data_IF_580179991832
#
_entry.id   IF_580179991832
#
_cell.length_a   1.000
_cell.length_b   1.000
_cell.length_c   1.000
_cell.angle_alpha   90.00
_cell.angle_beta   90.00
_cell.angle_gamma   90.00
#
_symmetry.space_group_name_H-M   'P 1'
#
loop_
_entity.id
_entity.type
_entity.pdbx_description
1 polymer ?
#
# COMPACT_ATOMS: atom_id res chain seq x y z
N UNK A 1 15.54 -15.98 14.68
CA UNK A 1 13.60 -14.78 13.85
C UNK A 1 14.15 -14.68 12.29
N UNK A 2 12.92 -15.44 11.80
CA UNK A 2 12.52 -16.05 10.75
C UNK A 2 12.79 -15.12 9.92
N UNK A 3 13.56 -14.95 8.80
CA UNK A 3 13.26 -14.65 7.63
C UNK A 3 11.76 -15.01 6.95
N UNK A 4 11.72 -16.02 6.56
CA UNK A 4 10.16 -15.93 6.62
C UNK A 4 8.59 -15.00 7.15
N UNK A 5 9.01 -15.04 8.80
CA UNK A 5 7.67 -13.89 8.76
C UNK A 5 7.91 -12.34 8.38
N UNK A 6 9.25 -11.86 8.17
CA UNK A 6 9.84 -10.60 7.92
C UNK A 6 9.56 -10.69 6.47
N UNK A 7 9.22 -11.63 5.44
CA UNK A 7 8.97 -11.59 4.05
C UNK A 7 7.83 -11.58 3.99
N UNK A 8 6.69 -12.25 5.21
CA UNK A 8 5.27 -12.58 5.20
C UNK A 8 4.60 -10.95 5.61
N UNK A 9 5.41 -10.47 6.17
CA UNK A 9 5.01 -9.08 6.79
C UNK A 9 4.75 -7.79 5.21
N UNK A 10 6.05 -8.44 4.67
CA UNK A 10 6.31 -7.49 3.61
C UNK A 10 5.47 -7.65 2.62
N UNK A 11 5.03 -9.20 1.81
CA UNK A 11 4.46 -9.15 0.97
C UNK A 11 2.93 -9.02 1.53
N UNK A 12 2.23 -9.41 1.91
CA UNK A 12 1.13 -8.63 3.05
C UNK A 12 0.47 -6.96 3.03
N UNK A 13 1.52 -6.34 3.33
CA UNK A 13 1.69 -4.74 3.51
C UNK A 13 1.98 -3.98 2.01
N UNK A 14 2.99 -4.40 1.69
CA UNK A 14 3.04 -4.58 -0.37
C UNK A 14 1.54 -4.65 -1.02
N UNK A 15 0.58 -6.04 -1.22
CA UNK A 15 -0.82 -6.52 -1.37
C UNK A 15 -1.82 -5.37 -0.98
N UNK A 16 -1.36 -4.64 0.31
CA UNK A 16 -2.55 -4.21 0.52
C UNK A 16 -2.13 -2.40 0.63
N UNK A 17 -1.30 -1.94 0.15
CA UNK A 17 -0.66 -0.68 -0.19
C UNK A 17 -1.18 -0.66 -1.72
N UNK A 18 -1.28 -1.66 -2.59
CA UNK A 18 -1.65 -1.81 -3.92
C UNK A 18 -2.83 -1.46 -4.21
N UNK A 19 -3.29 -2.23 -3.56
CA UNK A 19 -4.97 -2.75 -3.28
C UNK A 19 -5.80 -1.44 -2.99
N UNK A 20 -5.33 -0.20 -1.46
CA UNK A 20 -6.01 0.66 -1.51
C UNK A 20 -5.48 1.81 -2.84
N UNK A 21 -4.54 1.44 -2.94
CA UNK A 21 -4.21 2.64 -4.43
C UNK A 21 -4.72 2.46 -5.14
N UNK A 22 -4.88 1.10 -5.60
CA UNK A 22 -6.05 1.05 -6.86
C UNK A 22 -7.16 1.48 -6.64
N UNK A 23 -8.27 1.28 -5.59
CA UNK A 23 -9.86 1.79 -4.82
C UNK A 23 -9.21 3.46 -5.08
N UNK A 24 -8.00 3.68 -4.34
CA UNK A 24 -8.48 5.63 -4.98
C UNK A 24 -8.01 5.93 -6.06
N UNK A 25 -7.46 4.96 -6.80
CA UNK A 25 -7.00 5.59 -8.30
C UNK A 25 -8.57 5.22 -9.02
N UNK A 26 -9.47 4.65 -9.05
CA UNK A 26 -10.78 4.48 -9.66
C UNK A 26 -11.62 5.62 -8.99
N UNK A 27 -11.72 5.59 -7.55
CA UNK A 27 -12.07 6.98 -7.59
C UNK A 27 -11.70 8.28 -7.99
N UNK A 28 -9.99 8.51 -8.21
CA UNK A 28 -9.69 9.49 -8.93
C UNK A 28 -10.64 9.48 -10.42
N UNK A 29 -9.97 8.23 -10.95
CA UNK A 29 -10.49 8.55 -11.99
C UNK A 29 -11.97 8.30 -13.01
N UNK A 30 -13.27 7.88 -12.34
CA UNK A 30 -14.83 7.58 -12.56
C UNK A 30 -15.33 8.68 -11.94
N UNK A 31 -14.96 8.76 -10.46
CA UNK A 31 -16.22 9.86 -9.75
C UNK A 31 -15.50 11.12 -9.71
N UNK A 32 -14.35 11.70 -9.53
CA UNK A 32 -13.89 12.88 -9.48
C UNK A 32 -13.68 13.27 -10.91
N UNK A 33 -12.98 12.41 -11.71
CA UNK A 33 -13.03 12.84 -13.19
C UNK A 33 -12.12 13.87 -13.17
N UNK A 34 -10.67 13.44 -12.29
CA UNK A 34 -9.21 13.99 -12.06
C UNK A 34 -7.95 13.02 -12.85
N UNK A 35 -7.79 13.56 -14.10
CA UNK A 35 -6.40 12.98 -14.21
C UNK A 35 -5.40 13.61 -13.59
N UNK A 36 -5.31 14.29 -13.16
CA UNK A 36 -3.80 14.47 -12.34
C UNK A 36 -3.65 13.64 -10.65
N UNK A 37 -4.70 13.47 -10.46
CA UNK A 37 -4.94 12.37 -9.42
C UNK A 37 -5.18 11.27 -9.43
N UNK A 38 -5.30 10.62 -11.11
CA UNK A 38 -5.51 9.48 -11.40
C UNK A 38 -3.91 8.72 -11.63
N UNK A 39 -2.93 9.53 -12.12
CA UNK A 39 -1.73 9.54 -12.27
C UNK A 39 -0.84 9.35 -11.77
N UNK A 40 -0.98 10.55 -10.54
CA UNK A 40 -0.14 10.03 -9.35
C UNK A 40 -0.58 9.10 -8.81
N UNK A 41 -1.74 8.97 -8.38
CA UNK A 41 -1.94 7.14 -7.58
C UNK A 41 -1.28 6.29 -8.16
N UNK A 42 -1.57 5.99 -9.46
CA UNK A 42 -0.87 4.89 -10.21
C UNK A 42 0.53 5.12 -10.54
N UNK A 43 0.97 5.99 -10.41
CA UNK A 43 2.83 6.81 -10.79
C UNK A 43 3.02 6.26 -9.38
N UNK A 44 2.57 6.18 -7.91
CA UNK A 44 2.55 5.99 -6.66
C UNK A 44 2.86 4.04 -6.53
N UNK A 45 1.77 3.45 -7.02
CA UNK A 45 0.96 2.09 -7.73
C UNK A 45 2.27 1.43 -7.78
N UNK A 46 3.14 1.92 -9.24
CA UNK A 46 4.31 1.24 -9.95
C UNK A 46 5.55 1.57 -9.18
N UNK A 47 5.82 2.51 -8.75
CA UNK A 47 7.31 2.45 -8.33
C UNK A 47 7.03 1.87 -6.69
N UNK A 48 6.14 1.55 -6.64
CA UNK A 48 6.34 0.60 -5.39
C UNK A 48 6.05 -1.24 -5.92
N UNK A 49 5.71 -1.33 -7.05
CA UNK A 49 5.99 -2.60 -7.52
C UNK A 49 6.89 -2.74 -8.03
N UNK A 50 8.19 -1.57 -8.60
CA UNK A 50 9.06 -1.45 -8.87
C UNK A 50 10.20 -1.61 -8.18
N UNK A 51 10.20 -1.03 -7.02
CA UNK A 51 11.02 -1.02 -5.49
C UNK A 51 10.98 -3.07 -5.30
N UNK A 52 9.72 -3.75 -5.39
CA UNK A 52 9.74 -4.64 -5.10
C UNK A 52 10.14 -5.97 -6.31
N UNK A 53 10.02 -5.61 -7.69
CA UNK A 53 10.83 -6.20 -8.41
C UNK A 53 12.33 -5.86 -8.82
N UNK A 54 12.95 -4.50 -8.34
CA UNK A 54 14.49 -4.67 -8.44
C UNK A 54 15.01 -5.40 -7.73
N UNK A 55 14.67 -6.61 -6.51
CA UNK A 55 14.82 -7.13 -5.89
C UNK A 55 14.25 -9.19 -5.94
N UNK A 56 15.03 -9.35 -6.92
CA UNK A 56 14.51 -11.14 -7.12
C UNK A 56 14.92 -11.99 -5.80
N UNK A 57 15.44 -11.61 -5.14
CA UNK A 57 16.03 -12.32 -3.76
C UNK A 57 14.85 -12.15 -2.97
N UNK A 58 14.00 -11.09 -2.65
CA UNK A 58 13.17 -10.92 -2.01
C UNK A 58 11.46 -11.38 -2.75
N UNK A 59 11.46 -10.96 -4.15
CA UNK A 59 10.58 -11.42 -4.31
C UNK A 59 10.64 -13.34 -4.51
N UNK A 60 11.32 -13.81 -4.99
CA UNK A 60 11.45 -15.27 -4.62
C UNK A 60 11.45 -15.89 -3.14
N UNK A 61 11.61 -15.48 -2.17
CA UNK A 61 11.28 -15.33 -0.91
C UNK A 61 9.90 -15.27 -0.59
N UNK A 62 8.73 -13.90 -1.51
CA UNK A 62 7.50 -13.60 -1.00
C UNK A 62 6.89 -14.84 -1.52
N UNK A 63 7.18 -15.60 -3.00
CA UNK A 63 6.29 -16.04 -3.41
C UNK A 63 6.89 -17.66 -2.92
N UNK A 64 7.32 -17.72 -2.04
CA UNK A 64 8.16 -19.35 -1.16
C UNK A 64 7.32 -18.88 0.11
N UNK A 65 6.97 -17.98 0.72
CA UNK A 65 6.32 -17.76 2.12
C UNK A 65 4.64 -17.14 1.40
N UNK A 66 4.04 -17.24 0.59
CA UNK A 66 2.57 -16.51 0.33
C UNK A 66 1.99 -18.11 1.10
N UNK A 67 1.71 -16.95 1.93
CA UNK A 67 0.49 -17.88 2.76
C UNK A 67 -1.26 -16.93 2.73
N UNK A 68 -1.71 -17.34 1.75
CA UNK A 68 -3.53 -16.82 1.54
C UNK A 68 -4.10 -17.52 2.56
N UNK A 69 -3.78 -18.32 2.94
CA UNK A 69 -4.93 -19.25 3.94
C UNK A 69 -4.55 -18.92 5.30
N UNK A 70 -3.34 -18.87 5.95
CA UNK A 70 -2.93 -18.53 7.42
C UNK A 70 -3.33 -16.44 7.46
N UNK A 71 -3.24 -16.08 6.89
CA UNK A 71 -3.69 -14.26 7.55
C UNK A 71 -4.49 -14.24 8.45
N UNK A 72 -4.39 -14.30 9.65
CA UNK A 72 -4.70 -13.87 11.03
C UNK A 72 -5.69 -12.82 10.80
N UNK A 73 -5.19 -11.91 10.27
CA UNK A 73 -6.29 -10.54 9.71
C UNK A 73 -7.51 -10.43 8.89
N UNK A 74 -8.03 -11.97 8.35
CA UNK A 74 -8.91 -11.47 7.60
C UNK A 74 -10.12 -12.11 8.46
N UNK A 75 -10.14 -12.25 9.69
CA UNK A 75 -11.14 -11.43 10.85
C UNK A 75 -11.53 -10.53 10.92
N UNK A 76 -10.86 -9.74 11.48
CA UNK A 76 -11.55 -8.45 11.82
C UNK A 76 -11.73 -7.35 10.60
N UNK A 77 -12.85 -7.42 10.48
CA UNK A 77 -13.60 -6.58 9.62
C UNK A 77 -14.05 -5.70 11.04
N UNK A 78 -13.52 -4.13 11.39
CA UNK A 78 -14.06 -3.26 11.79
C UNK A 78 -15.36 -3.30 11.70
N UNK A 79 -16.14 -2.51 12.67
CA UNK A 79 -17.41 -2.59 12.26
C UNK A 79 -17.92 -1.29 11.66
N UNK A 80 -16.93 -0.32 11.69
CA UNK A 80 -16.41 0.67 11.13
C UNK A 80 -16.25 0.18 9.16
N UNK A 81 -15.82 -0.84 8.85
CA UNK A 81 -15.84 -0.83 7.54
C UNK A 81 -16.93 -1.06 6.84
N UNK A 82 -17.87 -1.03 7.21
CA UNK A 82 -19.42 -1.13 6.81
C UNK A 82 -20.13 -0.16 6.89
N UNK A 83 -19.99 1.26 6.76
CA UNK A 83 -20.59 2.48 6.68
C UNK A 83 -19.27 3.37 5.98
N UNK A 84 -20.11 3.45 5.06
CA UNK A 84 -19.17 4.37 3.62
C UNK A 84 -20.40 5.56 3.09
N UNK A 85 -20.44 6.71 3.24
CA UNK A 85 -21.71 7.92 3.06
C UNK A 85 -21.05 8.05 1.33
N UNK A 86 -20.27 8.47 0.78
CA UNK A 86 -19.36 8.60 -0.11
C UNK A 86 -18.38 8.44 -0.74
N UNK A 87 -17.82 9.19 -1.78
CA UNK A 87 -16.72 8.77 -2.56
C UNK A 87 -15.44 8.75 -1.90
N UNK A 88 -15.51 10.11 -1.18
CA UNK A 88 -14.72 10.58 -0.29
C UNK A 88 -14.13 9.99 0.96
N UNK A 89 -15.44 8.91 1.34
CA UNK A 89 -15.06 8.04 2.29
C UNK A 89 -14.65 6.69 2.09
N UNK A 90 -14.72 6.54 0.73
CA UNK A 90 -14.03 5.40 0.25
C UNK A 90 -12.62 5.67 -0.30
N UNK A 91 -12.26 6.61 -0.44
CA UNK A 91 -11.04 7.48 -0.87
C UNK A 91 -10.06 7.75 0.55
N UNK A 92 -11.02 8.04 1.74
CA UNK A 92 -9.85 8.66 2.87
C UNK A 92 -10.02 6.91 3.44
N UNK A 93 -10.82 6.17 3.38
CA UNK A 93 -10.70 5.09 4.38
C UNK A 93 -9.22 4.05 3.32
N UNK A 94 -9.25 3.74 2.26
CA UNK A 94 -8.44 3.36 1.54
C UNK A 94 -6.96 4.25 1.33
N UNK A 95 -6.58 5.38 1.19
CA UNK A 95 -5.34 6.13 1.46
C UNK A 95 -4.79 5.95 2.73
N UNK A 96 -5.96 6.08 4.16
CA UNK A 96 -5.27 5.68 5.35
C UNK A 96 -4.54 4.28 5.14
N UNK A 97 -5.39 3.24 4.70
CA UNK A 97 -4.44 1.74 5.01
C UNK A 97 -3.53 1.96 4.24
N UNK A 98 -3.15 2.63 2.72
CA UNK A 98 -2.30 3.33 1.94
C UNK A 98 -0.59 3.27 3.10
N UNK A 99 -1.01 4.75 3.66
CA UNK A 99 -0.53 5.41 4.79
C UNK A 99 0.00 4.32 5.45
N UNK A 100 -0.70 3.56 6.20
CA UNK A 100 -0.57 2.25 7.46
C UNK A 100 0.73 1.61 6.59
N UNK A 101 0.53 0.96 5.62
CA UNK A 101 1.10 -0.25 4.75
C UNK A 101 2.28 0.20 4.43
N UNK A 102 2.50 1.42 4.12
CA UNK A 102 3.93 2.09 3.22
C UNK A 102 4.72 2.08 4.93
N UNK A 103 4.07 3.03 6.08
CA UNK A 103 4.99 2.58 7.32
C UNK A 103 5.81 1.27 7.77
N UNK A 104 4.63 0.58 7.65
CA UNK A 104 4.96 -1.08 7.31
C UNK A 104 6.32 -1.28 6.73
N UNK A 105 6.24 -1.16 5.60
CA UNK A 105 7.43 -1.22 4.28
C UNK A 105 8.05 -0.60 4.74
N UNK A 106 8.39 0.60 4.81
CA UNK A 106 9.06 1.36 5.53
C UNK A 106 10.21 0.74 6.49
N UNK A 107 9.73 0.85 7.67
CA UNK A 107 10.21 -0.46 8.85
C UNK A 107 10.75 -1.18 8.69
N UNK A 108 10.19 -2.23 8.08
CA UNK A 108 10.97 -3.64 7.51
C UNK A 108 11.71 -3.58 6.76
N UNK A 109 11.60 -2.91 5.38
CA UNK A 109 12.45 -2.65 4.55
C UNK A 109 14.06 -1.97 5.51
N UNK A 110 14.36 -1.39 6.48
CA UNK A 110 15.72 -1.13 7.45
C UNK A 110 16.43 -2.04 7.56
N UNK A 111 15.40 -3.05 7.75
CA UNK A 111 16.25 -4.50 8.26
C UNK A 111 17.19 -5.12 6.87
N UNK A 112 16.52 -4.87 5.74
CA UNK A 112 17.11 -5.96 4.23
C UNK A 112 17.48 -4.78 3.61
N UNK A 113 17.31 -3.86 3.55
CA UNK A 113 17.68 -2.43 2.39
C UNK A 113 17.22 -1.35 2.39
N UNK A 114 18.62 -0.53 3.49
CA UNK A 114 18.57 1.05 3.82
C UNK A 114 17.55 1.87 2.76
N UNK A 115 18.36 1.66 1.36
CA UNK A 115 18.02 2.90 -0.18
C UNK A 115 16.41 2.51 -0.22
N UNK A 116 16.01 1.41 -0.18
CA UNK A 116 14.40 0.89 -0.44
C UNK A 116 13.63 1.43 0.76
N UNK A 117 14.33 1.59 1.77
CA UNK A 117 13.29 2.06 3.23
C UNK A 117 13.30 3.35 2.85
N UNK A 118 14.21 3.97 2.32
CA UNK A 118 14.28 5.40 2.13
C UNK A 118 13.25 5.78 0.83
N UNK A 119 13.09 5.00 -0.01
CA UNK A 119 12.44 4.99 -0.99
C UNK A 119 10.97 5.11 -0.57
N UNK A 120 10.43 4.36 -0.06
CA UNK A 120 9.13 4.22 0.69
C UNK A 120 8.77 5.37 1.67
N UNK A 121 10.07 6.00 2.51
CA UNK A 121 9.72 7.00 3.15
C UNK A 121 9.46 8.06 2.04
N UNK A 122 9.95 8.28 1.44
CA UNK A 122 9.34 9.58 -0.23
C UNK A 122 8.30 9.10 -0.33
N UNK A 123 7.95 7.93 -0.64
CA UNK A 123 6.39 7.10 -1.27
C UNK A 123 5.08 7.86 -0.16
N UNK A 124 6.08 7.69 1.12
CA UNK A 124 4.22 7.79 2.47
C UNK A 124 4.33 9.74 2.20
N UNK A 125 5.21 10.73 2.21
CA UNK A 125 5.04 11.54 2.08
C UNK A 125 4.20 12.24 0.72
N UNK A 126 4.70 11.34 -0.28
CA UNK A 126 4.06 11.67 -1.57
C UNK A 126 2.51 11.50 -1.71
N UNK A 127 2.10 10.13 -0.71
CA UNK A 127 0.56 9.65 -0.40
C UNK A 127 0.35 11.02 0.28
N UNK A 128 1.04 11.32 1.29
CA UNK A 128 0.43 12.86 2.17
C UNK A 128 -0.26 13.96 1.50
N UNK A 129 1.04 14.40 -0.15
CA UNK A 129 0.37 15.30 -0.54
C UNK A 129 -0.54 14.99 -1.42
N UNK A 130 -0.83 14.07 -1.81
CA UNK A 130 -1.85 13.54 -2.83
C UNK A 130 -3.31 13.36 -1.81
N UNK A 131 -3.02 12.77 -1.09
CA UNK A 131 -4.42 12.87 0.66
C UNK A 131 -4.91 14.24 0.33
N UNK A 132 -3.89 14.87 0.51
CA UNK A 132 -4.33 16.33 0.66
C UNK A 132 -4.68 17.23 0.14
N UNK A 133 -4.71 16.96 -1.43
CA UNK A 133 -5.40 17.33 -2.73
C UNK A 133 -6.63 16.95 -3.01
N UNK A 134 -6.82 15.90 -2.63
CA UNK A 134 -7.92 14.96 -3.14
C UNK A 134 -9.27 15.35 -2.18
N UNK A 135 -9.14 15.62 -0.54
CA UNK A 135 -9.27 15.72 0.33
C UNK A 135 -9.61 17.03 0.79
N UNK A 136 -9.08 18.36 -0.33
CA UNK A 136 -9.55 20.08 0.07
C UNK A 136 -10.64 20.20 -0.87
#
# INVERSE_FOLDING_TARGET
>A
MLKKELFRIIDANFNRSREGLRVCEEVARFIWNSPPLTKDLKAIRHKITEILKENPSIVKALCENRDCLSDVGKASRAKSEMRRQDASDIFSANIERVKESIRVLEEFFKLIDKNNSAEFTKLRFKVYEVEKRALR
#
